data_IF_098776949975
#
_entry.id   IF_098776949975
#
_cell.length_a   1.000
_cell.length_b   1.000
_cell.length_c   1.000
_cell.angle_alpha   90.00
_cell.angle_beta   90.00
_cell.angle_gamma   90.00
#
_symmetry.space_group_name_H-M   'P 1'
#
loop_
_entity.id
_entity.type
_entity.pdbx_description
1 polymer ?
#
# COMPACT_ATOMS: atom_id res chain seq x y z
N UNK A 1 48.63 14.28 -22.25
CA UNK A 1 47.41 13.88 -21.58
C UNK A 1 46.19 14.60 -21.70
N UNK A 2 44.94 13.68 -22.30
CA UNK A 2 43.70 14.22 -22.57
C UNK A 2 42.83 13.79 -21.63
N UNK A 3 42.30 14.40 -20.65
CA UNK A 3 41.64 14.57 -19.62
C UNK A 3 40.21 13.60 -20.65
N UNK A 4 39.39 12.48 -19.87
CA UNK A 4 38.12 12.13 -20.05
C UNK A 4 37.41 12.87 -19.92
N UNK A 5 36.45 13.03 -20.96
CA UNK A 5 35.06 13.95 -20.12
C UNK A 5 34.28 12.70 -19.39
N UNK A 6 34.63 12.51 -17.92
CA UNK A 6 33.17 12.32 -17.68
C UNK A 6 32.06 12.88 -17.78
N UNK A 7 31.21 11.70 -18.16
CA UNK A 7 30.17 12.43 -19.10
C UNK A 7 29.42 12.37 -17.66
N UNK A 8 29.27 13.26 -16.82
CA UNK A 8 28.28 13.48 -15.30
C UNK A 8 26.93 13.34 -16.33
N UNK A 9 26.12 12.17 -16.20
CA UNK A 9 25.18 11.67 -16.71
C UNK A 9 24.15 12.22 -15.47
N UNK A 10 23.61 13.59 -16.02
CA UNK A 10 22.54 14.19 -14.66
C UNK A 10 21.12 13.22 -14.53
N UNK A 11 21.72 12.50 -13.82
CA UNK A 11 20.38 11.89 -13.07
C UNK A 11 19.18 12.68 -12.77
N UNK A 12 17.85 13.05 -13.77
CA UNK A 12 17.09 14.07 -13.36
C UNK A 12 16.29 12.77 -12.81
N UNK A 13 15.57 12.88 -11.41
CA UNK A 13 14.92 12.18 -10.94
C UNK A 13 13.50 12.03 -11.64
N UNK A 14 12.42 11.75 -12.18
CA UNK A 14 11.13 11.85 -12.78
C UNK A 14 11.01 12.20 -11.19
N UNK A 15 10.44 13.28 -11.03
CA UNK A 15 9.56 13.75 -9.92
C UNK A 15 8.05 13.70 -10.65
N UNK A 16 7.28 12.91 -9.63
CA UNK A 16 5.68 12.65 -10.09
C UNK A 16 5.28 14.31 -10.00
N UNK A 17 3.95 14.36 -10.71
CA UNK A 17 3.61 15.74 -10.66
C UNK A 17 2.77 15.81 -9.54
N UNK A 18 2.54 17.22 -8.90
CA UNK A 18 1.87 17.35 -7.42
C UNK A 18 0.46 17.27 -7.60
N UNK A 19 -0.43 16.53 -8.78
CA UNK A 19 -1.97 16.06 -9.19
C UNK A 19 -1.39 14.19 -8.62
N UNK A 20 -0.26 13.96 -8.82
CA UNK A 20 0.17 12.44 -8.66
C UNK A 20 0.11 12.32 -7.57
N UNK A 21 1.11 13.15 -6.91
CA UNK A 21 1.27 13.04 -5.17
C UNK A 21 -0.35 12.90 -4.91
N UNK A 22 -0.79 13.84 -4.84
CA UNK A 22 -2.37 14.22 -4.50
C UNK A 22 -3.03 13.00 -4.33
N UNK A 23 -3.12 12.70 -5.76
CA UNK A 23 -3.66 11.11 -6.15
C UNK A 23 -3.50 10.42 -5.41
N UNK A 24 -2.01 9.96 -5.01
CA UNK A 24 -1.64 8.81 -3.97
C UNK A 24 -1.67 9.04 -2.57
N UNK A 25 -2.10 9.93 -2.11
CA UNK A 25 -2.57 10.43 -0.16
C UNK A 25 -3.80 10.16 -0.42
N UNK A 26 -4.68 10.70 -1.59
CA UNK A 26 -6.08 9.51 -1.40
C UNK A 26 -6.36 8.37 -1.42
N UNK A 27 -5.10 8.09 -2.44
CA UNK A 27 -5.36 6.24 -3.36
C UNK A 27 -4.68 5.15 -2.61
N UNK A 28 -3.94 5.75 -1.27
CA UNK A 28 -3.08 5.14 -0.18
C UNK A 28 -4.64 4.26 1.19
N UNK A 29 -4.74 5.13 1.30
CA UNK A 29 -6.36 4.74 2.39
C UNK A 29 -7.09 3.98 1.42
N UNK A 30 -7.48 4.40 0.48
CA UNK A 30 -8.86 3.49 0.12
C UNK A 30 -8.17 2.18 -0.53
N UNK A 31 -7.29 2.16 -1.27
CA UNK A 31 -6.14 0.86 -1.59
C UNK A 31 -6.35 0.00 -0.03
N UNK A 32 -5.91 0.42 0.88
CA UNK A 32 -5.92 -0.51 2.22
C UNK A 32 -7.54 -0.72 2.48
N UNK A 33 -8.68 -0.18 2.61
CA UNK A 33 -9.74 -0.48 2.91
C UNK A 33 -10.64 -1.35 1.93
N UNK A 34 -10.64 -1.30 0.91
CA UNK A 34 -11.17 -1.75 0.01
C UNK A 34 -10.85 -2.25 -1.02
N UNK A 35 -11.24 -3.74 -1.39
CA UNK A 35 -10.78 -4.29 -2.92
C UNK A 35 -11.21 -3.59 -4.19
N UNK A 36 -10.00 -3.95 -5.07
CA UNK A 36 -10.15 -3.22 -6.62
C UNK A 36 -11.60 -3.51 -7.33
N UNK A 37 -11.96 -4.89 -7.01
CA UNK A 37 -13.49 -4.66 -7.79
C UNK A 37 -14.50 -4.03 -7.24
N UNK A 38 -14.52 -3.80 -6.34
CA UNK A 38 -15.38 -2.84 -5.16
C UNK A 38 -15.50 -0.89 -5.72
N UNK A 39 -13.99 -1.12 -6.01
CA UNK A 39 -13.71 0.28 -6.65
C UNK A 39 -14.26 0.59 -8.25
N UNK A 40 -13.86 -0.19 -8.99
CA UNK A 40 -14.41 -0.67 -10.53
C UNK A 40 -15.61 0.09 -10.54
N UNK A 41 -16.43 -1.10 -9.78
CA UNK A 41 -17.85 -0.95 -9.26
C UNK A 41 -18.27 0.09 -9.25
N UNK A 42 -17.54 0.65 -8.48
CA UNK A 42 -18.13 2.23 -7.27
C UNK A 42 -18.38 3.40 -8.18
N UNK A 43 -16.82 3.49 -8.94
CA UNK A 43 -16.67 4.20 -10.43
C UNK A 43 -17.47 4.29 -11.24
N UNK A 44 -17.40 2.98 -11.77
CA UNK A 44 -18.43 2.50 -13.14
C UNK A 44 -20.03 3.05 -12.55
N UNK A 45 -20.60 3.02 -11.26
CA UNK A 45 -21.93 3.26 -11.19
C UNK A 45 -21.70 5.15 -11.26
N UNK A 46 -20.87 5.79 -10.73
CA UNK A 46 -21.23 7.08 -10.60
C UNK A 46 -21.01 7.39 -11.43
N UNK A 47 -20.00 7.31 -12.72
CA UNK A 47 -19.61 7.80 -14.25
C UNK A 47 -21.36 7.56 -14.81
N UNK A 48 -22.03 6.45 -14.99
CA UNK A 48 -23.57 6.03 -15.27
C UNK A 48 -24.38 7.03 -14.76
N UNK A 49 -24.12 7.44 -13.73
CA UNK A 49 -25.36 8.15 -12.97
C UNK A 49 -26.21 7.09 -12.16
N UNK A 50 -25.78 5.67 -12.09
CA UNK A 50 -26.91 4.88 -11.81
C UNK A 50 -26.69 5.56 -9.69
N UNK A 51 -28.62 5.33 -9.38
CA UNK A 51 -28.42 5.69 -8.03
C UNK A 51 -27.91 4.24 -7.37
N UNK A 52 -27.98 4.43 -5.87
CA UNK A 52 -27.53 3.25 -5.10
C UNK A 52 -28.58 2.35 -5.18
N UNK A 53 -28.53 1.10 -6.17
CA UNK A 53 -29.55 0.09 -6.12
C UNK A 53 -30.30 -0.07 -4.92
N UNK A 54 -31.31 0.04 -4.89
CA UNK A 54 -32.06 -0.37 -3.44
C UNK A 54 -31.76 -1.32 -2.77
N UNK A 55 -31.31 -1.76 -1.32
CA UNK A 55 -31.19 -3.09 -0.76
C UNK A 55 -31.96 -3.79 -1.21
N UNK A 56 -31.52 -4.92 -2.49
CA UNK A 56 -32.04 -6.05 -2.30
C UNK A 56 -30.91 -7.06 -1.89
N UNK A 57 -31.07 -7.25 -0.54
CA UNK A 57 -30.18 -8.33 0.52
C UNK A 57 -29.15 -9.03 -0.40
N UNK A 58 -28.43 -8.98 -0.22
CA UNK A 58 -27.40 -9.84 -0.38
C UNK A 58 -25.77 -9.60 0.53
N UNK A 59 -25.45 -10.27 1.19
CA UNK A 59 -24.39 -10.14 2.33
C UNK A 59 -24.54 -8.93 3.00
N UNK A 60 -25.01 -8.69 4.46
CA UNK A 60 -24.85 -7.36 4.92
C UNK A 60 -23.35 -6.93 5.05
N UNK A 61 -22.42 -7.56 4.68
CA UNK A 61 -20.99 -6.86 4.70
C UNK A 61 -20.53 -6.46 3.31
N UNK A 62 -20.91 -6.75 2.18
CA UNK A 62 -20.63 -6.37 0.85
C UNK A 62 -21.62 -5.29 -0.05
N UNK A 63 -22.59 -4.86 0.62
CA UNK A 63 -23.25 -4.22 0.41
C UNK A 63 -23.03 -2.59 1.13
N UNK A 64 -22.27 -2.75 2.68
CA UNK A 64 -21.88 -1.68 3.27
C UNK A 64 -20.58 -1.19 2.70
N UNK A 65 -19.74 -2.07 2.44
CA UNK A 65 -17.96 -1.90 2.05
C UNK A 65 -18.70 -1.16 0.42
N UNK A 66 -19.28 -1.63 -0.29
CA UNK A 66 -19.89 -0.36 -1.48
C UNK A 66 -20.24 0.82 -1.41
N UNK A 67 -21.14 1.08 -0.29
CA UNK A 67 -21.49 1.91 -0.12
C UNK A 67 -20.84 3.07 0.02
N UNK A 68 -19.76 2.23 1.25
CA UNK A 68 -18.77 3.31 1.92
C UNK A 68 -17.78 3.80 0.44
N UNK A 69 -17.55 2.69 -0.18
CA UNK A 69 -16.47 2.98 -1.39
C UNK A 69 -17.04 4.41 -2.28
N UNK A 70 -18.32 3.93 -2.35
CA UNK A 70 -19.09 4.87 -3.21
C UNK A 70 -19.20 6.44 -2.80
N UNK A 71 -19.26 6.35 -1.66
CA UNK A 71 -19.07 7.80 -0.75
C UNK A 71 -17.81 7.99 -0.78
N UNK A 72 -16.82 6.94 -0.38
CA UNK A 72 -15.28 8.12 -0.47
C UNK A 72 -15.08 8.50 -1.77
N UNK A 73 -15.79 7.89 -2.93
CA UNK A 73 -15.08 8.14 -4.24
C UNK A 73 -15.80 9.75 -4.62
N UNK A 74 -17.18 9.89 -3.97
CA UNK A 74 -18.05 11.06 -4.51
C UNK A 74 -17.23 12.16 -3.48
N UNK A 75 -16.45 12.13 -2.62
CA UNK A 75 -15.62 12.51 -1.98
C UNK A 75 -14.36 13.44 -2.45
N UNK A 76 -13.79 12.68 -2.99
CA UNK A 76 -12.92 13.00 -4.34
C UNK A 76 -13.58 13.83 -5.30
N UNK A 77 -12.73 15.15 -5.28
CA UNK A 77 -12.79 16.01 -6.89
C UNK A 77 -13.33 15.00 -7.66
N UNK A 78 -14.25 15.95 -9.08
CA UNK A 78 -15.00 15.16 -9.87
C UNK A 78 -13.54 14.46 -10.99
N UNK A 79 -12.74 15.56 -10.95
CA UNK A 79 -11.47 16.03 -11.86
C UNK A 79 -10.47 14.50 -11.56
N UNK A 80 -10.26 14.48 -10.37
CA UNK A 80 -9.39 13.63 -9.62
C UNK A 80 -9.81 12.27 -9.75
N UNK A 81 -11.08 11.60 -9.83
CA UNK A 81 -11.85 10.39 -9.55
C UNK A 81 -10.90 9.46 -10.72
N UNK A 82 -10.71 9.93 -11.84
CA UNK A 82 -10.30 9.38 -12.75
C UNK A 82 -8.04 8.30 -11.85
N UNK A 83 -7.88 9.84 -12.05
CA UNK A 83 -6.55 9.77 -11.52
C UNK A 83 -5.97 8.96 -10.43
N UNK A 84 -7.30 8.84 -8.99
CA UNK A 84 -6.65 8.32 -8.03
C UNK A 84 -7.29 6.77 -8.13
N UNK A 85 -8.28 6.15 -9.03
CA UNK A 85 -8.48 5.17 -9.74
C UNK A 85 -7.30 4.53 -10.41
N UNK A 86 -6.87 5.13 -11.17
CA UNK A 86 -5.81 4.65 -12.16
C UNK A 86 -4.34 4.36 -11.01
N UNK A 87 -4.40 5.43 -9.80
CA UNK A 87 -2.80 5.11 -8.97
C UNK A 87 -3.31 4.17 -7.78
N UNK A 88 -4.58 3.80 -7.52
CA UNK A 88 -5.02 2.54 -6.64
C UNK A 88 -4.64 0.95 -7.80
N UNK A 89 -5.10 1.05 -8.81
CA UNK A 89 -4.98 0.11 -9.88
C UNK A 89 -3.23 -0.46 -9.77
N UNK A 90 -2.71 0.99 -10.35
CA UNK A 90 -1.27 0.97 -10.16
C UNK A 90 -0.84 0.47 -9.48
N UNK A 91 -0.94 0.30 -7.83
CA UNK A 91 -0.65 0.27 -6.37
C UNK A 91 -1.00 -1.35 -6.23
N UNK A 92 -2.65 -1.66 -6.80
CA UNK A 92 -2.88 -3.52 -7.02
C UNK A 92 -1.93 -3.99 -7.49
N UNK A 93 -1.56 -3.99 -8.93
CA UNK A 93 -0.70 -4.55 -9.80
C UNK A 93 0.70 -4.58 -9.05
N UNK A 94 1.18 -3.79 -8.83
CA UNK A 94 2.58 -3.53 -8.31
C UNK A 94 2.52 -4.69 -6.25
N UNK A 95 1.26 -4.04 -6.10
CA UNK A 95 1.85 -5.41 -4.92
C UNK A 95 0.88 -6.98 -4.63
N UNK A 96 0.76 -7.29 -6.33
CA UNK A 96 0.75 -8.61 -6.79
C UNK A 96 1.61 -8.78 -7.45
N UNK A 97 2.41 -8.14 -8.33
CA UNK A 97 3.71 -8.64 -8.72
C UNK A 97 4.44 -8.58 -7.55
N UNK A 98 4.87 -7.74 -7.08
CA UNK A 98 5.87 -8.05 -6.04
C UNK A 98 5.47 -8.93 -5.00
N UNK A 99 4.54 -9.65 -4.68
CA UNK A 99 4.09 -10.57 -3.96
C UNK A 99 4.27 -12.51 -4.55
N UNK A 100 3.91 -11.97 -6.04
CA UNK A 100 4.56 -12.95 -6.61
C UNK A 100 6.19 -13.27 -7.15
N UNK A 101 7.50 -12.28 -7.32
CA UNK A 101 8.53 -12.27 -7.33
C UNK A 101 9.17 -12.67 -5.90
N UNK A 102 8.13 -12.51 -4.55
CA UNK A 102 9.00 -12.49 -3.22
C UNK A 102 8.47 -13.55 -2.81
N UNK A 103 7.35 -14.75 -3.47
CA UNK A 103 6.13 -15.50 -2.79
C UNK A 103 7.57 -16.57 -2.32
N UNK A 104 8.63 -17.38 -2.66
CA UNK A 104 9.39 -17.99 -2.54
C UNK A 104 10.22 -17.66 -1.39
N UNK A 105 10.29 -16.42 -1.49
CA UNK A 105 11.19 -15.68 0.29
C UNK A 105 10.17 -15.87 1.60
N UNK A 106 8.83 -15.10 1.28
CA UNK A 106 8.40 -14.68 2.30
C UNK A 106 6.99 -15.41 2.18
N UNK A 107 6.51 -16.44 2.95
CA UNK A 107 5.27 -17.22 3.06
C UNK A 107 4.14 -15.85 4.03
N UNK A 108 3.72 -15.37 2.89
CA UNK A 108 2.48 -14.40 3.36
C UNK A 108 1.11 -15.42 3.30
N UNK A 109 0.57 -14.93 4.27
CA UNK A 109 -0.90 -15.17 4.62
C UNK A 109 -1.84 -14.38 3.88
N UNK A 110 -2.46 -14.92 2.58
CA UNK A 110 -3.82 -13.97 2.03
C UNK A 110 -3.87 -12.80 2.66
N UNK A 111 -4.55 -11.94 2.13
CA UNK A 111 -4.96 -10.37 2.76
C UNK A 111 -4.10 -9.66 3.96
N UNK A 112 -2.98 -10.68 4.22
CA UNK A 112 -1.98 -9.25 5.48
C UNK A 112 -1.59 -8.19 4.36
N UNK A 113 -2.35 -7.28 5.12
CA UNK A 113 -1.38 -5.38 4.00
C UNK A 113 -0.57 -5.46 4.77
N UNK A 114 0.99 -5.54 4.15
CA UNK A 114 2.20 -5.24 5.11
C UNK A 114 2.73 -4.07 4.28
N UNK A 115 2.23 -3.74 2.91
CA UNK A 115 2.76 -3.12 2.12
C UNK A 115 2.90 -1.85 2.98
N UNK A 116 4.21 -1.14 2.94
CA UNK A 116 4.46 0.42 2.89
C UNK A 116 4.50 0.96 1.79
N UNK A 117 3.87 2.12 1.42
CA UNK A 117 3.83 2.74 0.67
C UNK A 117 4.94 3.99 0.56
N UNK A 118 5.03 4.68 -0.67
CA UNK A 118 5.72 5.61 -0.61
C UNK A 118 5.08 7.01 -0.94
N UNK A 119 5.60 7.99 -0.75
CA UNK A 119 4.49 9.36 -1.11
C UNK A 119 4.25 9.53 -2.90
N UNK A 120 5.22 8.86 -3.58
CA UNK A 120 5.09 9.02 -4.98
C UNK A 120 4.35 7.58 -5.38
N UNK A 121 3.86 6.73 -4.37
CA UNK A 121 2.77 6.07 -4.95
C UNK A 121 3.73 4.13 -5.16
N UNK A 122 4.83 4.50 -4.90
CA UNK A 122 5.47 3.21 -5.05
C UNK A 122 5.88 2.52 -3.76
N UNK A 123 6.34 0.52 -3.89
CA UNK A 123 6.51 0.28 -2.52
C UNK A 123 8.22 0.47 -1.85
N UNK A 124 7.60 0.73 -0.65
CA UNK A 124 8.52 1.21 0.21
C UNK A 124 9.40 0.06 0.91
N UNK A 125 10.39 -0.71 -0.19
CA UNK A 125 10.34 -1.82 0.12
C UNK A 125 11.38 -2.04 1.13
N UNK A 126 13.03 -0.97 1.28
CA UNK A 126 13.05 -0.80 2.53
C UNK A 126 12.42 -0.64 4.09
N UNK A 127 11.50 0.19 3.96
CA UNK A 127 10.51 -0.43 5.33
C UNK A 127 10.38 -1.99 5.43
N UNK A 128 9.47 -2.34 4.72
CA UNK A 128 8.69 -3.70 4.31
C UNK A 128 9.74 -5.24 4.87
N UNK A 129 11.45 -4.93 4.21
CA UNK A 129 12.27 -5.62 5.10
C UNK A 129 12.62 -4.97 5.69
N UNK A 130 12.79 -4.46 6.55
CA UNK A 130 13.73 -4.05 8.19
C UNK A 130 12.49 -4.54 8.81
N UNK A 131 10.81 -4.17 8.46
CA UNK A 131 9.15 -4.50 9.18
C UNK A 131 9.78 -6.28 9.37
N UNK A 132 10.42 -7.11 8.39
CA UNK A 132 10.57 -8.40 8.92
C UNK A 132 11.72 -8.44 9.50
N UNK A 133 13.02 -8.19 9.53
CA UNK A 133 14.08 -7.83 10.17
C UNK A 133 13.77 -8.49 11.49
N UNK A 134 13.46 -7.38 12.36
CA UNK A 134 13.03 -6.99 13.43
C UNK A 134 11.96 -8.09 14.07
N UNK A 135 10.95 -8.46 13.16
CA UNK A 135 10.42 -10.40 13.56
C UNK A 135 11.55 -11.27 13.32
N UNK A 136 12.22 -11.31 12.39
CA UNK A 136 13.10 -12.34 12.18
C UNK A 136 14.37 -12.69 13.61
N UNK A 137 14.50 -11.40 14.04
CA UNK A 137 15.98 -10.96 14.87
C UNK A 137 14.90 -10.58 16.33
N UNK A 138 15.37 -12.13 17.48
CA UNK A 138 15.09 -11.76 18.82
C UNK A 138 16.16 -10.72 19.06
N UNK A 139 15.44 -9.47 19.20
CA UNK A 139 16.41 -8.33 19.65
C UNK A 139 16.84 -8.85 21.18
N UNK A 140 18.09 -8.76 21.77
CA UNK A 140 18.09 -9.15 23.35
C UNK A 140 18.41 -7.84 23.96
N UNK A 141 17.85 -6.85 23.53
CA UNK A 141 17.53 -5.60 23.90
C UNK A 141 15.42 -5.69 24.49
N UNK A 142 14.81 -6.37 23.95
CA UNK A 142 13.65 -7.14 24.48
C UNK A 142 13.38 -7.36 25.94
N UNK A 143 14.25 -8.27 26.06
CA UNK A 143 14.74 -8.22 27.67
C UNK A 143 14.78 -7.21 28.80
N UNK A 144 15.52 -6.38 28.21
CA UNK A 144 16.45 -5.19 29.55
C UNK A 144 14.62 -4.23 29.42
N UNK A 145 13.93 -4.35 28.64
CA UNK A 145 12.37 -3.78 28.76
C UNK A 145 11.59 -3.66 29.70
N UNK A 146 11.93 -5.71 29.66
CA UNK A 146 10.29 -6.10 30.65
C UNK A 146 11.68 -7.23 32.00
N UNK A 147 12.37 -6.56 32.90
CA UNK A 147 13.07 -6.38 33.94
C UNK A 147 13.39 -7.86 34.57
N UNK A 148 13.59 -8.76 33.19
CA UNK A 148 13.98 -9.83 34.22
C UNK A 148 15.24 -10.10 33.95
N UNK A 149 16.35 -9.45 34.46
CA UNK A 149 17.79 -10.39 35.17
C UNK A 149 17.53 -11.67 35.76
N UNK A 150 17.64 -12.98 34.87
CA UNK A 150 17.77 -14.07 35.71
C UNK A 150 19.03 -14.00 35.37
N UNK A 151 20.16 -13.42 36.61
CA UNK A 151 21.49 -13.82 37.01
C UNK A 151 21.27 -15.45 37.49
N UNK A 152 21.66 -16.12 36.71
CA UNK A 152 22.18 -17.88 37.75
C UNK A 152 22.79 -18.43 36.68
N UNK A 153 24.14 -18.14 37.18
CA UNK A 153 25.57 -18.78 37.96
C UNK A 153 25.59 -19.95 37.45
N UNK A 154 26.97 -19.80 36.88
CA UNK A 154 28.43 -20.84 36.22
C UNK A 154 28.20 -21.72 37.86
N UNK A 155 28.50 -22.84 37.23
CA UNK A 155 29.24 -24.55 37.98
C UNK A 155 29.04 -25.57 38.12
N UNK A 156 29.52 -26.54 38.50
CA UNK A 156 30.64 -26.76 37.59
C UNK A 156 30.20 -28.27 36.28
#
# INVERSE_FOLDING_TARGET
MTASADEAMVFIPILPSLSHFAAVRVAVPLFKEFGMEMWDKAFTDIQHGKPAASNEASKEDRGFNYNRAKENLLLVLRLLRKNVLDVVHGMHWAAEFWRCEHSGILKFKDGEDFFHWRSDGTIDTIKIVSTFLYDIIPSPLQDLKNGRLRYSRYTP
#
